data_IF_510716477474
#
_entry.id   IF_510716477474
#
_cell.length_a   1.000
_cell.length_b   1.000
_cell.length_c   1.000
_cell.angle_alpha   90.00
_cell.angle_beta   90.00
_cell.angle_gamma   90.00
#
_symmetry.space_group_name_H-M   'P 1'
#
loop_
_entity.id
_entity.type
_entity.pdbx_description
1 polymer ?
#
# COMPACT_ATOMS: atom_id res chain seq x y z
N UNK A 1 -11.37 -2.22 -11.31
CA UNK A 1 -11.74 -3.43 -10.31
C UNK A 1 -10.37 -4.22 -9.85
N UNK A 2 -9.43 -4.31 -10.65
CA UNK A 2 -8.37 -4.80 -10.90
C UNK A 2 -7.66 -4.79 -9.56
N UNK A 3 -7.21 -3.79 -9.15
CA UNK A 3 -6.72 -3.88 -7.41
C UNK A 3 -7.32 -4.46 -6.61
N UNK A 4 -8.55 -4.21 -6.45
CA UNK A 4 -9.44 -5.47 -5.45
C UNK A 4 -9.16 -6.96 -6.00
N UNK A 5 -9.20 -7.40 -7.11
CA UNK A 5 -8.71 -8.79 -7.61
C UNK A 5 -7.52 -9.55 -6.94
N UNK A 6 -6.86 -8.53 -6.57
CA UNK A 6 -4.94 -9.16 -5.83
C UNK A 6 -5.66 -8.98 -3.97
N UNK A 7 -6.60 -8.57 -3.54
CA UNK A 7 -6.91 -9.43 -2.50
C UNK A 7 -7.05 -10.46 -2.61
N UNK A 8 -6.49 -10.74 -1.25
CA UNK A 8 -6.06 -12.46 -0.39
C UNK A 8 -7.40 -12.98 -0.24
N UNK A 9 -8.12 -13.95 -0.95
CA UNK A 9 -8.65 -14.84 -0.91
C UNK A 9 -9.02 -15.88 -0.13
N UNK A 10 -7.78 -16.16 0.53
CA UNK A 10 -7.91 -17.08 1.26
C UNK A 10 -6.42 -17.53 1.81
N UNK A 11 -5.71 -16.65 2.22
CA UNK A 11 -4.24 -17.13 3.11
C UNK A 11 -3.41 -16.38 4.02
N UNK A 12 -4.13 -15.86 4.93
CA UNK A 12 -3.72 -15.06 6.56
C UNK A 12 -4.67 -15.10 7.03
N UNK A 13 -4.54 -15.72 8.69
CA UNK A 13 -5.52 -15.33 9.81
C UNK A 13 -4.95 -13.93 10.88
N UNK A 14 -5.30 -13.37 10.17
CA UNK A 14 -4.90 -12.29 11.23
C UNK A 14 -6.29 -11.81 12.03
N UNK A 15 -6.12 -12.56 12.95
CA UNK A 15 -7.27 -12.70 14.13
C UNK A 15 -7.37 -11.61 14.73
N UNK A 16 -8.53 -10.83 14.64
CA UNK A 16 -8.88 -9.70 15.69
C UNK A 16 -9.35 -10.53 17.13
N UNK A 17 -8.85 -9.60 18.32
CA UNK A 17 -8.98 -10.22 19.08
C UNK A 17 -10.47 -10.64 19.64
N UNK A 18 -11.85 -9.87 18.81
CA UNK A 18 -12.47 -10.55 18.82
C UNK A 18 -13.45 -11.30 18.58
N UNK A 19 -12.84 -12.00 18.45
CA UNK A 19 -13.44 -13.62 17.88
C UNK A 19 -12.90 -14.68 18.81
N UNK A 20 -12.54 -14.56 19.94
CA UNK A 20 -12.38 -15.59 20.97
C UNK A 20 -13.21 -15.31 21.66
N UNK A 21 -14.41 -14.30 22.37
CA UNK A 21 -15.91 -14.12 22.67
C UNK A 21 -17.28 -14.49 22.35
N UNK A 22 -16.96 -14.72 20.79
CA UNK A 22 -17.59 -15.56 19.43
C UNK A 22 -17.88 -16.80 19.69
N UNK A 23 -16.47 -17.37 19.98
CA UNK A 23 -15.90 -19.00 20.22
C UNK A 23 -16.80 -19.61 21.27
N UNK A 24 -16.59 -19.13 22.46
CA UNK A 24 -17.32 -19.66 23.81
C UNK A 24 -18.13 -19.97 24.24
N UNK A 25 -19.31 -19.54 23.24
CA UNK A 25 -20.55 -19.85 23.50
C UNK A 25 -20.94 -20.88 22.31
N UNK A 26 -20.35 -21.83 22.24
CA UNK A 26 -21.45 -22.60 20.86
C UNK A 26 -20.52 -24.21 21.46
N UNK A 27 -21.07 -25.39 21.72
CA UNK A 27 -20.51 -26.52 21.54
C UNK A 27 -20.19 -27.36 20.33
N UNK A 28 -18.75 -27.79 20.49
CA UNK A 28 -17.85 -28.02 19.48
C UNK A 28 -18.16 -28.47 18.15
N UNK A 29 -19.36 -29.61 17.48
CA UNK A 29 -20.03 -30.45 17.21
C UNK A 29 -20.48 -29.45 15.69
N UNK A 30 -20.73 -28.46 15.05
CA UNK A 30 -21.29 -27.84 13.77
C UNK A 30 -20.52 -27.22 13.38
N UNK A 31 -19.27 -27.01 13.26
CA UNK A 31 -18.60 -26.18 12.28
C UNK A 31 -17.38 -26.72 11.56
N UNK A 32 -17.74 -27.77 11.01
CA UNK A 32 -17.10 -27.93 9.96
C UNK A 32 -17.36 -27.41 7.92
N UNK A 33 -17.96 -25.99 8.32
CA UNK A 33 -17.71 -25.07 7.08
C UNK A 33 -16.47 -24.59 7.01
N UNK A 34 -16.03 -25.20 6.15
CA UNK A 34 -14.81 -24.87 5.26
C UNK A 34 -14.94 -22.95 5.26
N UNK A 35 -14.68 -22.17 6.16
CA UNK A 35 -14.52 -21.01 6.16
C UNK A 35 -13.22 -20.37 5.50
N UNK A 36 -13.20 -20.27 4.01
CA UNK A 36 -12.06 -19.65 3.91
C UNK A 36 -11.51 -18.40 4.33
N UNK A 37 -10.22 -18.19 4.51
CA UNK A 37 -9.87 -17.02 5.67
C UNK A 37 -10.04 -16.10 4.64
N UNK A 38 -11.39 -15.61 5.07
CA UNK A 38 -11.45 -13.96 3.65
C UNK A 38 -10.42 -12.86 4.31
N UNK A 39 -9.39 -12.38 3.58
CA UNK A 39 -8.74 -11.05 3.95
C UNK A 39 -9.63 -10.07 4.13
N UNK A 40 -10.35 -9.87 5.07
CA UNK A 40 -10.97 -8.77 5.47
C UNK A 40 -10.39 -7.40 5.64
N UNK A 41 -9.49 -7.18 5.85
CA UNK A 41 -8.39 -6.38 5.62
C UNK A 41 -8.25 -5.51 4.06
N UNK A 42 -8.56 -6.02 3.60
CA UNK A 42 -8.48 -6.00 2.05
C UNK A 42 -7.21 -5.53 1.34
N UNK A 43 -6.09 -6.44 1.83
CA UNK A 43 -4.83 -6.13 1.65
C UNK A 43 -4.39 -6.32 0.06
N UNK A 44 -4.09 -5.07 0.08
CA UNK A 44 -3.65 -5.49 -2.15
C UNK A 44 -2.05 -4.82 -2.56
N UNK A 45 -1.51 -5.77 -2.89
CA UNK A 45 -0.28 -5.21 -3.73
C UNK A 45 -0.37 -5.03 -4.85
N UNK A 46 -1.52 -4.40 -5.21
CA UNK A 46 -1.68 -3.61 -6.51
C UNK A 46 -0.44 -2.74 -6.67
N UNK A 47 0.49 -2.85 -7.93
CA UNK A 47 1.03 -2.20 -8.74
C UNK A 47 1.32 -1.05 -9.89
N UNK A 48 0.13 -1.18 -9.90
CA UNK A 48 -0.75 -0.41 -11.35
C UNK A 48 -0.74 -1.32 -12.76
N UNK A 49 -2.01 -1.98 -13.22
CA UNK A 49 -2.12 -2.72 -14.80
C UNK A 49 -1.04 -2.02 -15.57
N UNK A 50 -0.42 -2.92 -16.16
CA UNK A 50 0.68 -2.77 -17.19
C UNK A 50 0.24 -3.00 -18.32
N UNK A 51 0.13 -2.25 -19.63
CA UNK A 51 -0.07 -1.98 -20.64
C UNK A 51 1.25 -3.04 -21.62
N UNK A 52 0.49 -3.95 -22.62
CA UNK A 52 1.13 -4.75 -23.22
C UNK A 52 2.65 -3.68 -24.32
N UNK A 53 2.45 -2.84 -24.40
CA UNK A 53 3.53 -1.82 -24.83
C UNK A 53 4.16 -1.35 -23.74
N UNK A 54 4.59 -1.58 -22.87
CA UNK A 54 5.34 -0.96 -21.81
C UNK A 54 6.83 -2.67 -21.36
N UNK A 55 7.85 -2.20 -21.24
CA UNK A 55 8.81 -3.17 -21.08
C UNK A 55 9.25 -3.09 -19.28
N UNK A 56 9.43 -3.51 -18.77
CA UNK A 56 9.63 -3.23 -17.08
C UNK A 56 11.30 -4.12 -17.41
N UNK A 57 12.11 -4.05 -16.92
CA UNK A 57 13.31 -4.46 -16.11
C UNK A 57 14.01 -4.06 -14.92
N UNK A 58 14.36 -5.14 -13.62
CA UNK A 58 14.93 -4.70 -12.92
C UNK A 58 15.96 -3.78 -12.69
N UNK A 59 16.48 -2.97 -11.51
CA UNK A 59 17.19 -2.03 -11.81
C UNK A 59 17.37 -1.71 -10.13
N UNK A 60 18.93 -1.28 -10.00
CA UNK A 60 19.19 -1.05 -8.66
C UNK A 60 19.56 0.44 -8.49
N UNK A 61 18.88 0.72 -9.60
CA UNK A 61 18.18 2.87 -9.08
C UNK A 61 17.78 3.08 -8.55
N UNK A 62 17.54 3.84 -7.52
CA UNK A 62 16.58 4.28 -6.86
C UNK A 62 16.37 6.01 -6.98
N UNK A 63 14.95 5.83 -6.68
CA UNK A 63 14.51 7.57 -6.88
C UNK A 63 15.20 8.25 -5.96
N UNK A 64 15.92 9.17 -6.91
CA UNK A 64 16.28 11.05 -6.38
C UNK A 64 15.98 11.29 -5.83
N UNK A 65 15.47 11.38 -4.54
CA UNK A 65 15.02 11.93 -3.20
C UNK A 65 15.29 13.59 -3.60
N UNK A 66 16.07 13.91 -3.65
CA UNK A 66 16.42 15.66 -3.97
C UNK A 66 15.86 15.87 -5.18
N UNK A 67 15.91 15.32 -6.07
CA UNK A 67 15.54 15.88 -7.03
C UNK A 67 13.31 15.91 -7.04
N UNK A 68 12.95 15.02 -6.01
CA UNK A 68 11.74 14.84 -6.08
C UNK A 68 11.54 16.77 -4.87
N UNK A 69 11.92 16.62 -3.75
CA UNK A 69 12.23 17.85 -2.83
C UNK A 69 12.69 18.97 -3.57
N UNK A 70 12.87 19.61 -4.92
CA UNK A 70 13.59 20.63 -5.67
C UNK A 70 11.88 20.91 -5.82
N UNK A 71 11.86 22.28 -5.44
CA UNK A 71 10.26 23.21 -5.42
C UNK A 71 10.26 23.66 -7.36
N UNK A 72 9.36 23.07 -7.99
CA UNK A 72 9.23 22.98 -9.19
C UNK A 72 7.51 23.34 -9.04
N UNK A 73 6.88 24.36 -10.15
CA UNK A 73 5.46 24.66 -10.02
C UNK A 73 4.60 23.47 -11.12
N UNK A 74 3.45 22.97 -9.83
CA UNK A 74 2.72 21.78 -10.13
C UNK A 74 1.97 22.18 -11.52
N UNK A 75 2.30 21.96 -12.52
CA UNK A 75 1.62 22.01 -13.56
C UNK A 75 -0.23 20.99 -13.24
N UNK A 76 0.01 20.07 -13.07
CA UNK A 76 -1.23 19.59 -12.30
C UNK A 76 -1.17 18.46 -11.37
N UNK A 77 -2.13 18.60 -10.41
CA UNK A 77 -2.00 17.82 -9.39
C UNK A 77 -3.56 17.20 -9.25
N UNK A 78 -3.57 15.82 -8.87
CA UNK A 78 -4.54 14.66 -8.74
C UNK A 78 -4.42 14.25 -7.60
N UNK A 79 -5.49 13.68 -6.48
CA UNK A 79 -5.17 12.81 -5.94
C UNK A 79 -6.64 12.20 -5.79
N UNK A 80 -6.99 10.59 -6.09
CA UNK A 80 -8.28 9.79 -6.25
C UNK A 80 -7.70 8.58 -5.21
N UNK A 81 -8.94 8.25 -4.57
CA UNK A 81 -8.57 7.38 -3.80
C UNK A 81 -9.93 6.46 -4.81
N UNK A 82 -8.97 4.92 -4.22
CA UNK A 82 -9.34 3.94 -5.61
C UNK A 82 -10.39 2.72 -3.96
N UNK A 83 -10.29 2.86 -3.60
CA UNK A 83 -11.31 2.45 -2.47
C UNK A 83 -11.05 2.49 -0.97
N UNK A 84 -12.11 2.89 0.35
CA UNK A 84 -11.92 3.22 1.36
C UNK A 84 -12.73 2.03 2.24
N UNK A 85 -12.40 1.67 3.43
CA UNK A 85 -12.86 0.96 4.06
C UNK A 85 -12.45 0.98 5.73
N UNK A 86 -13.67 1.44 6.47
CA UNK A 86 -13.21 1.39 8.57
C UNK A 86 -13.06 0.41 9.00
N UNK A 87 -13.34 -1.31 8.17
CA UNK A 87 -12.97 -2.51 9.01
C UNK A 87 -14.25 -2.42 10.34
N UNK A 88 -15.10 -2.70 9.79
CA UNK A 88 -16.22 -2.21 11.18
C UNK A 88 -15.84 -1.54 12.25
N UNK A 89 -15.13 -0.72 12.41
CA UNK A 89 -14.42 0.64 13.67
C UNK A 89 -13.45 -0.11 13.64
N UNK A 90 -12.43 -1.08 13.35
CA UNK A 90 -11.46 -1.85 13.84
C UNK A 90 -10.24 -1.30 13.38
N UNK A 91 -10.04 -0.43 12.28
CA UNK A 91 -9.30 0.52 12.10
C UNK A 91 -9.85 0.79 10.46
N UNK A 92 -8.66 1.25 9.33
CA UNK A 92 -9.03 2.07 8.32
C UNK A 92 -7.57 1.13 6.80
N UNK A 93 -8.87 0.69 6.30
CA UNK A 93 -8.01 0.25 5.02
C UNK A 93 -8.08 1.10 3.81
N UNK A 94 -7.58 1.88 3.28
CA UNK A 94 -7.48 2.68 2.23
C UNK A 94 -6.20 2.87 0.86
N UNK A 95 -7.02 2.80 -0.12
CA UNK A 95 -6.06 2.68 -1.24
C UNK A 95 -5.92 4.14 -2.05
N UNK A 96 -5.04 4.77 -2.45
CA UNK A 96 -5.46 5.83 -3.05
C UNK A 96 -4.02 6.18 -4.42
N UNK A 97 -4.61 7.07 -5.03
CA UNK A 97 -2.83 7.23 -6.11
C UNK A 97 -3.05 9.23 -6.14
N UNK A 98 -1.72 9.35 -5.78
CA UNK A 98 -1.14 11.00 -6.15
C UNK A 98 -0.63 11.10 -7.14
N UNK A 99 -1.27 12.20 -7.89
CA UNK A 99 -0.06 12.23 -9.18
C UNK A 99 0.25 14.00 -8.87
N UNK A 100 1.42 14.17 -9.59
CA UNK A 100 2.08 15.12 -9.57
C UNK A 100 2.70 15.41 -10.63
N UNK A 101 2.69 16.49 -11.73
CA UNK A 101 3.35 16.92 -12.88
C UNK A 101 3.98 18.25 -13.07
N UNK A 102 5.04 18.15 -13.40
CA UNK A 102 5.96 19.35 -13.45
C UNK A 102 6.95 19.63 -14.69
N UNK A 103 7.37 20.69 -14.84
CA UNK A 103 7.65 20.40 -16.29
C UNK A 103 9.02 20.03 -16.53
N UNK A 104 9.48 19.43 -15.03
CA UNK A 104 10.74 18.35 -15.28
C UNK A 104 10.30 17.39 -16.02
N UNK A 105 8.83 16.55 -15.76
CA UNK A 105 8.24 15.55 -15.74
C UNK A 105 7.18 15.26 -14.82
N UNK A 106 7.04 13.64 -13.98
CA UNK A 106 6.08 13.71 -13.28
C UNK A 106 6.13 12.80 -12.36
N UNK A 107 5.43 12.57 -10.52
CA UNK A 107 5.34 11.85 -9.72
C UNK A 107 4.28 10.97 -9.79
N UNK A 108 3.91 9.91 -9.55
CA UNK A 108 2.62 9.52 -9.16
C UNK A 108 3.05 8.26 -7.68
N UNK A 109 1.98 8.71 -7.37
CA UNK A 109 2.40 7.52 -5.76
C UNK A 109 1.07 7.24 -5.57
N UNK A 110 1.18 5.49 -6.02
CA UNK A 110 -0.06 4.54 -5.52
C UNK A 110 0.30 4.15 -4.04
N UNK A 111 -0.90 3.90 -3.26
CA UNK A 111 -0.46 3.82 -1.88
C UNK A 111 -1.69 3.18 -1.28
N UNK A 112 -1.42 2.03 -0.49
CA UNK A 112 -2.21 0.88 0.29
C UNK A 112 -1.43 1.08 1.54
N UNK A 113 -2.77 1.85 2.56
CA UNK A 113 -2.59 2.31 4.14
C UNK A 113 -3.51 1.36 4.37
N UNK A 114 -3.00 0.04 5.42
CA UNK A 114 -3.73 -0.65 6.29
C UNK A 114 -3.73 -0.24 7.94
N UNK A 115 -4.39 0.48 8.49
CA UNK A 115 -4.16 -0.05 10.09
C UNK A 115 -5.36 -0.82 10.58
N UNK A 116 -4.61 -1.89 11.34
CA UNK A 116 -6.01 -2.32 12.16
C UNK A 116 -5.63 -2.25 13.61
N UNK A 117 -6.61 -1.35 14.20
CA UNK A 117 -6.46 -1.42 15.78
C UNK A 117 -5.51 -2.23 16.62
N UNK A 118 -4.90 -1.83 17.65
CA UNK A 118 -4.23 -2.56 18.38
C UNK A 118 -3.48 -3.96 17.83
N UNK A 119 -3.07 -4.11 16.35
CA UNK A 119 -2.89 -5.00 15.67
C UNK A 119 -1.74 -5.04 14.67
N UNK A 120 -1.52 -3.54 13.95
CA UNK A 120 -0.80 -3.66 12.97
C UNK A 120 -1.21 -2.64 11.86
N UNK A 121 -0.19 -1.85 11.59
CA UNK A 121 -0.21 -0.56 10.66
C UNK A 121 0.80 -1.36 9.45
N UNK A 122 0.22 -1.45 8.40
CA UNK A 122 0.88 -2.02 6.55
C UNK A 122 0.88 -0.84 6.22
N UNK A 123 1.52 -0.40 4.94
CA UNK A 123 1.63 0.20 3.84
C UNK A 123 2.42 -0.16 2.61
N UNK A 124 1.93 0.03 1.67
CA UNK A 124 2.33 -0.43 -0.08
C UNK A 124 2.49 0.67 -0.62
N UNK A 125 3.79 1.12 -1.05
CA UNK A 125 4.20 2.55 -1.70
C UNK A 125 4.57 1.92 -3.00
N UNK A 126 3.94 2.09 -3.73
CA UNK A 126 4.41 2.19 -5.65
C UNK A 126 4.48 3.39 -6.14
N UNK A 127 5.68 4.00 -6.29
CA UNK A 127 6.07 5.23 -6.58
C UNK A 127 6.86 5.39 -8.50
N UNK A 128 5.93 6.09 -8.79
CA UNK A 128 6.66 6.00 -10.36
C UNK A 128 6.89 7.70 -10.58
N UNK A 129 8.55 7.47 -11.34
CA UNK A 129 8.71 8.89 -11.30
C UNK A 129 9.57 8.82 -13.00
N UNK A 130 9.10 9.69 -13.57
CA UNK A 130 9.46 9.96 -15.03
C UNK A 130 10.02 11.69 -15.24
N UNK A 131 11.75 11.37 -15.65
CA UNK A 131 11.97 12.98 -15.90
C UNK A 131 11.83 12.84 -17.56
N UNK A 132 11.56 14.13 -18.33
CA UNK A 132 11.93 13.89 -19.70
C UNK A 132 13.01 13.93 -20.26
N UNK A 133 14.29 13.55 -19.66
CA UNK A 133 15.23 13.44 -20.22
C UNK A 133 15.71 11.60 -20.43
N UNK A 134 14.98 10.90 -19.64
CA UNK A 134 15.15 9.76 -19.64
C UNK A 134 14.16 8.77 -20.44
N UNK A 135 14.29 7.87 -21.21
CA UNK A 135 13.70 7.58 -22.02
C UNK A 135 12.74 5.96 -21.06
N UNK A 136 12.62 6.06 -19.85
CA UNK A 136 12.28 5.24 -19.20
C UNK A 136 11.50 6.20 -17.56
N UNK A 137 10.94 5.10 -17.42
CA UNK A 137 9.95 5.42 -15.74
C UNK A 137 10.63 4.60 -14.89
N UNK A 138 11.08 5.30 -13.82
CA UNK A 138 11.18 4.43 -12.31
C UNK A 138 10.34 4.05 -11.71
N UNK A 139 10.07 2.60 -11.15
CA UNK A 139 8.88 2.25 -10.20
C UNK A 139 10.05 2.16 -9.45
N UNK A 140 9.67 1.93 -8.16
CA UNK A 140 9.75 2.09 -7.13
C UNK A 140 8.55 0.97 -5.69
N UNK A 141 8.54 -0.05 -5.59
CA UNK A 141 7.66 -0.44 -4.64
C UNK A 141 8.54 -0.97 -3.60
N UNK A 142 7.81 -0.46 -2.60
CA UNK A 142 8.43 -0.60 -0.99
C UNK A 142 6.98 -1.01 0.07
N UNK A 143 7.24 -1.99 0.23
CA UNK A 143 5.89 -2.69 1.72
C UNK A 143 6.97 -2.64 2.97
N UNK A 144 6.26 -1.88 3.58
CA UNK A 144 6.32 -1.55 5.06
C UNK A 144 5.26 -2.16 6.21
N UNK A 145 5.78 -2.95 7.23
CA UNK A 145 4.83 -3.34 8.28
C UNK A 145 5.36 -3.51 9.56
N UNK A 146 4.58 -2.99 10.31
CA UNK A 146 4.90 -3.21 12.03
C UNK A 146 3.71 -3.62 13.04
N UNK A 147 4.19 -4.38 14.10
CA UNK A 147 2.70 -4.42 14.66
C UNK A 147 2.82 -3.12 15.74
N UNK A 148 1.49 -2.97 16.03
CA UNK A 148 0.95 -1.76 16.74
C UNK A 148 1.52 -1.20 18.13
N UNK A 149 2.28 -2.34 18.65
CA UNK A 149 2.94 -2.83 20.09
C UNK A 149 4.61 -1.87 19.99
N UNK A 150 4.87 -2.17 18.41
CA UNK A 150 6.24 -1.17 18.42
C UNK A 150 6.07 0.05 18.18
N UNK A 151 4.60 0.53 17.59
CA UNK A 151 4.78 1.68 17.56
C UNK A 151 4.23 2.76 18.35
N UNK A 152 4.23 2.21 19.76
CA UNK A 152 3.43 3.39 20.19
C UNK A 152 3.92 4.48 20.71
N UNK A 153 5.47 4.61 20.49
CA UNK A 153 6.04 6.09 20.41
C UNK A 153 5.45 7.03 19.46
N UNK A 154 4.86 6.53 18.87
CA UNK A 154 4.32 7.02 17.04
C UNK A 154 2.79 7.10 16.79
N UNK A 155 2.42 7.24 17.91
CA UNK A 155 0.87 7.12 18.44
C UNK A 155 -0.42 8.19 17.24
N UNK A 156 0.39 9.87 17.82
CA UNK A 156 0.16 10.39 17.50
C UNK A 156 -0.08 10.98 15.49
N UNK A 157 0.74 10.48 15.08
CA UNK A 157 0.84 9.95 13.90
C UNK A 157 0.56 9.24 13.05
N UNK A 158 -0.55 7.63 14.04
CA UNK A 158 -1.05 6.69 13.38
C UNK A 158 -1.83 7.06 12.40
N UNK A 159 -2.74 8.06 12.44
CA UNK A 159 -3.63 8.50 11.23
C UNK A 159 -3.11 9.55 9.90
N UNK A 160 -1.98 9.67 10.14
CA UNK A 160 -1.08 10.37 8.98
C UNK A 160 -0.06 9.23 8.17
N UNK A 161 -0.70 8.71 6.90
CA UNK A 161 0.57 7.84 6.26
C UNK A 161 1.50 8.47 5.37
N UNK A 162 1.43 9.43 5.75
CA UNK A 162 3.06 10.67 5.13
C UNK A 162 4.38 10.64 6.36
N UNK A 163 3.79 10.53 7.44
CA UNK A 163 4.57 10.23 8.64
C UNK A 163 4.80 9.40 9.30
N UNK A 164 3.77 8.13 9.27
CA UNK A 164 4.24 6.80 9.46
C UNK A 164 5.10 6.34 8.69
N UNK A 165 5.47 6.69 7.47
CA UNK A 165 6.48 5.63 6.74
C UNK A 165 7.91 6.20 6.95
N UNK A 166 8.07 7.03 7.93
CA UNK A 166 9.34 7.03 8.76
C UNK A 166 9.55 6.08 9.93
N UNK A 167 8.28 5.45 10.35
CA UNK A 167 8.42 4.88 11.57
C UNK A 167 8.07 3.58 11.58
N UNK A 168 7.83 2.93 9.54
CA UNK A 168 7.79 2.33 9.76
C UNK A 168 8.86 0.93 8.95
N UNK A 169 9.46 0.05 9.64
CA UNK A 169 10.57 -0.90 9.00
C UNK A 169 10.40 -1.23 8.02
N UNK A 170 11.26 -1.27 6.62
CA UNK A 170 11.11 -1.86 5.00
C UNK A 170 11.20 -3.13 5.21
N UNK A 171 9.61 -3.44 4.98
CA UNK A 171 10.00 -5.66 4.61
C UNK A 171 10.31 -6.22 3.14
N UNK A 172 9.93 -5.13 2.28
CA UNK A 172 10.35 -5.78 1.06
C UNK A 172 10.76 -4.40 -0.19
N UNK A 173 11.92 -4.02 -0.53
CA UNK A 173 11.90 -3.75 -1.92
C UNK A 173 12.34 -4.36 -3.23
N UNK A 174 11.32 -3.22 -3.96
CA UNK A 174 11.30 -4.01 -5.16
C UNK A 174 11.82 -2.47 -6.67
N UNK A 175 12.69 -2.55 -7.24
CA UNK A 175 12.94 -1.45 -8.33
C UNK A 175 12.86 -1.61 -9.79
N UNK A 176 12.23 -0.83 -10.67
CA UNK A 176 12.50 -1.37 -11.98
C UNK A 176 12.28 -0.54 -12.89
N UNK A 177 12.92 -0.80 -14.04
CA UNK A 177 12.38 0.69 -14.74
C UNK A 177 11.66 0.14 -16.22
N UNK A 178 10.67 1.41 -16.32
CA UNK A 178 9.68 0.96 -17.53
C UNK A 178 10.00 1.51 -18.54
N UNK A 179 9.94 0.73 -19.63
CA UNK A 179 10.53 1.12 -21.32
C UNK A 179 9.08 1.49 -22.14
N UNK A 180 8.90 2.85 -22.45
CA UNK A 180 8.21 2.52 -24.11
C UNK A 180 8.41 1.83 -25.22
N UNK A 181 7.86 1.14 -25.70
CA UNK A 181 7.97 0.31 -26.84
C UNK A 181 7.53 1.31 -27.78
#
# INVERSE_FOLDING_TARGET
MEALALVDNGKQPLEVACAQEWRETRPEQTMEEKFKPFDWTFTSTYQGTMNEKVRSESTDQTLNKFKLMQRENIIFYHDLTLFEDELHDHGISVMSVRIRVMPSGFFILLRHFLRVDDVLIRMHDTRFHHEIENDFILKEYIHREAPCIELQNSVAFWTNPDEMQNFLPVKTKQLQKLFFK
#
